data_IF_286062295158
#
_entry.id   IF_286062295158
#
_cell.length_a   1.000
_cell.length_b   1.000
_cell.length_c   1.000
_cell.angle_alpha   90.00
_cell.angle_beta   90.00
_cell.angle_gamma   90.00
#
_symmetry.space_group_name_H-M   'P 1'
#
loop_
_entity.id
_entity.type
_entity.pdbx_description
1 polymer ?
#
# COMPACT_ATOMS: atom_id res chain seq x y z
N UNK A 1 13.28 -20.71 -25.26
CA UNK A 1 14.28 -20.25 -24.47
C UNK A 1 15.41 -20.94 -24.60
N UNK A 2 16.73 -20.21 -24.36
CA UNK A 2 18.15 -20.94 -24.37
C UNK A 2 18.06 -21.48 -23.25
N UNK A 3 17.33 -21.36 -21.80
CA UNK A 3 17.52 -21.93 -20.81
C UNK A 3 16.56 -23.14 -20.83
N UNK A 4 15.72 -23.55 -22.04
CA UNK A 4 14.58 -24.87 -21.62
C UNK A 4 13.53 -24.25 -21.18
N UNK A 5 13.14 -22.90 -21.17
CA UNK A 5 11.81 -22.26 -20.84
C UNK A 5 11.11 -21.94 -21.97
N UNK A 6 9.44 -22.05 -21.61
CA UNK A 6 8.79 -21.73 -22.51
C UNK A 6 8.74 -20.07 -22.53
N UNK A 7 8.76 -19.83 -23.87
CA UNK A 7 8.39 -18.14 -24.48
C UNK A 7 6.99 -17.53 -24.02
N UNK A 8 7.37 -16.45 -23.58
CA UNK A 8 5.48 -15.90 -23.67
C UNK A 8 5.69 -14.56 -23.23
N UNK A 9 4.71 -14.13 -23.55
CA UNK A 9 4.51 -12.76 -23.76
C UNK A 9 3.76 -12.10 -21.89
N UNK A 10 4.78 -11.29 -21.35
CA UNK A 10 4.51 -11.17 -19.85
C UNK A 10 3.68 -10.55 -19.47
N UNK A 11 3.20 -9.96 -20.51
CA UNK A 11 1.55 -9.42 -20.03
C UNK A 11 0.50 -10.09 -20.49
N UNK A 12 0.67 -11.05 -21.49
CA UNK A 12 -0.88 -11.71 -21.55
C UNK A 12 -0.35 -13.35 -21.50
N UNK A 13 0.74 -13.47 -21.18
CA UNK A 13 0.75 -15.25 -20.95
C UNK A 13 0.86 -15.72 -21.91
N UNK A 14 0.48 -15.23 -23.40
CA UNK A 14 0.82 -16.11 -24.35
C UNK A 14 1.67 -16.22 -25.41
N UNK A 15 1.97 -17.68 -25.52
CA UNK A 15 3.25 -18.30 -26.05
C UNK A 15 3.20 -17.48 -27.73
N UNK A 16 4.36 -18.61 -28.62
CA UNK A 16 3.89 -17.80 -29.54
C UNK A 16 3.21 -18.70 -30.80
N UNK A 17 2.47 -19.42 -29.78
CA UNK A 17 1.45 -20.40 -30.45
C UNK A 17 -0.06 -19.38 -29.92
N UNK A 18 -0.55 -19.08 -31.03
CA UNK A 18 -2.32 -18.64 -30.74
C UNK A 18 -3.01 -19.16 -29.53
N UNK A 19 -3.44 -19.07 -28.59
CA UNK A 19 -4.70 -19.70 -28.17
C UNK A 19 -3.60 -20.60 -26.71
N UNK A 20 -2.30 -20.66 -26.89
CA UNK A 20 -1.43 -21.23 -25.88
C UNK A 20 -0.73 -20.14 -24.87
N UNK A 21 -1.37 -20.52 -23.72
CA UNK A 21 -0.76 -19.98 -22.43
C UNK A 21 0.17 -20.91 -21.70
N UNK A 22 1.17 -19.61 -21.06
CA UNK A 22 2.28 -20.69 -19.99
C UNK A 22 2.74 -19.88 -19.19
N UNK A 23 2.52 -20.48 -17.99
CA UNK A 23 3.05 -19.36 -16.57
C UNK A 23 3.94 -21.03 -15.92
N UNK A 24 4.46 -20.09 -14.56
CA UNK A 24 4.93 -20.67 -13.69
C UNK A 24 6.31 -20.88 -13.57
N UNK A 25 6.90 -21.98 -13.31
CA UNK A 25 8.24 -22.73 -14.04
C UNK A 25 8.46 -23.23 -15.38
N UNK A 26 7.59 -23.53 -15.82
CA UNK A 26 7.26 -23.34 -17.23
C UNK A 26 7.78 -22.42 -17.40
N UNK A 27 7.50 -21.12 -17.57
CA UNK A 27 8.18 -19.70 -18.33
C UNK A 27 9.17 -18.91 -17.67
N UNK A 28 9.29 -19.35 -16.07
CA UNK A 28 10.30 -18.35 -15.35
C UNK A 28 11.87 -19.00 -15.48
N UNK A 29 11.56 -20.80 -15.07
CA UNK A 29 11.99 -21.69 -14.37
C UNK A 29 11.60 -21.76 -12.89
N UNK A 30 12.45 -22.57 -12.47
CA UNK A 30 12.19 -22.73 -10.68
C UNK A 30 12.06 -21.79 -9.88
N UNK A 31 11.28 -21.46 -9.10
CA UNK A 31 10.43 -20.26 -8.36
C UNK A 31 9.81 -20.89 -7.46
N UNK A 32 9.89 -19.67 -6.24
CA UNK A 32 8.82 -20.28 -5.05
C UNK A 32 7.27 -20.56 -5.36
N UNK A 33 6.63 -21.71 -4.74
CA UNK A 33 5.21 -21.76 -5.33
C UNK A 33 4.26 -20.95 -5.35
N UNK A 34 4.23 -19.78 -4.26
CA UNK A 34 3.95 -18.62 -4.27
C UNK A 34 3.78 -17.40 -6.26
N UNK A 35 4.98 -17.41 -6.30
CA UNK A 35 5.03 -16.99 -7.70
C UNK A 35 3.92 -17.65 -9.10
N UNK A 36 4.39 -19.05 -8.95
CA UNK A 36 3.67 -20.14 -9.96
C UNK A 36 2.22 -19.57 -9.39
N UNK A 37 1.69 -19.60 -8.22
CA UNK A 37 0.04 -19.19 -8.34
C UNK A 37 -0.46 -17.98 -9.28
N UNK A 38 0.33 -17.06 -8.58
CA UNK A 38 0.36 -15.46 -9.26
C UNK A 38 -0.08 -15.17 -10.54
N UNK A 39 1.14 -16.26 -11.25
CA UNK A 39 1.21 -16.33 -12.68
C UNK A 39 -0.11 -16.85 -13.08
N UNK A 40 -0.34 -18.08 -12.62
CA UNK A 40 -1.93 -18.81 -12.81
C UNK A 40 -3.13 -17.97 -13.02
N UNK A 41 -3.05 -16.96 -11.79
CA UNK A 41 -4.23 -16.58 -11.20
C UNK A 41 -4.26 -15.30 -12.56
N UNK A 42 -3.37 -14.38 -12.90
CA UNK A 42 -3.17 -13.72 -13.80
C UNK A 42 -3.01 -14.30 -14.99
N UNK A 43 -2.68 -14.97 -15.52
CA UNK A 43 -2.79 -16.03 -16.77
C UNK A 43 -4.39 -15.96 -16.69
N UNK A 44 -5.27 -16.63 -16.08
CA UNK A 44 -6.46 -16.63 -16.15
C UNK A 44 -7.43 -15.49 -16.09
N UNK A 45 -6.98 -14.28 -15.80
CA UNK A 45 -7.56 -13.36 -16.46
C UNK A 45 -7.50 -13.17 -17.08
N UNK A 46 -6.94 -12.98 -18.20
CA UNK A 46 -6.09 -12.73 -19.60
C UNK A 46 -6.56 -13.51 -20.23
N UNK A 47 -7.01 -15.25 -20.20
CA UNK A 47 -7.55 -15.99 -20.65
C UNK A 47 -9.35 -15.80 -20.72
N UNK A 48 -9.81 -15.19 -19.46
CA UNK A 48 -11.23 -15.47 -19.58
C UNK A 48 -11.77 -14.08 -20.07
N UNK A 49 -10.81 -13.00 -20.16
CA UNK A 49 -10.90 -11.90 -21.23
C UNK A 49 -10.98 -12.06 -22.71
N UNK A 50 -10.19 -12.79 -22.82
CA UNK A 50 -10.33 -13.44 -24.52
C UNK A 50 -11.17 -14.52 -24.33
N UNK A 51 -12.02 -15.02 -23.63
CA UNK A 51 -12.79 -16.14 -24.27
C UNK A 51 -14.11 -14.78 -24.25
N UNK A 52 -14.12 -13.91 -23.05
CA UNK A 52 -15.04 -12.96 -23.81
C UNK A 52 -15.58 -12.06 -24.86
N UNK A 53 -14.83 -12.78 -25.77
CA UNK A 53 -14.33 -11.37 -26.86
C UNK A 53 -13.16 -10.64 -27.29
N UNK A 54 -12.40 -10.22 -26.49
CA UNK A 54 -11.42 -9.04 -26.01
C UNK A 54 -10.65 -9.44 -25.56
N UNK A 55 -8.74 -10.29 -25.84
CA UNK A 55 -8.00 -9.99 -24.80
C UNK A 55 -7.13 -9.20 -24.53
N UNK A 56 -7.75 -8.81 -23.15
CA UNK A 56 -6.62 -7.80 -21.97
C UNK A 56 -5.43 -8.31 -21.72
N UNK A 57 -4.62 -7.02 -22.03
CA UNK A 57 -3.12 -7.44 -20.69
C UNK A 57 -3.44 -7.63 -19.63
N UNK A 58 -2.65 -8.13 -18.75
CA UNK A 58 -2.85 -8.19 -17.65
C UNK A 58 -2.21 -6.69 -16.94
N UNK A 59 -2.55 -5.83 -16.30
CA UNK A 59 -2.34 -4.68 -16.01
C UNK A 59 -2.15 -4.76 -14.25
N UNK A 60 -0.90 -4.43 -14.17
CA UNK A 60 -0.56 -4.65 -12.31
C UNK A 60 -1.02 -3.87 -11.79
N UNK A 61 -1.41 -4.30 -10.63
CA UNK A 61 -2.13 -3.03 -9.66
C UNK A 61 -1.11 -1.74 -8.71
N UNK A 62 -1.88 -0.87 -9.25
CA UNK A 62 -0.53 0.39 -8.55
C UNK A 62 -1.19 -0.61 -6.77
N UNK A 63 0.44 -0.64 -6.25
CA UNK A 63 0.43 -0.44 -5.14
C UNK A 63 1.17 0.84 -3.88
N UNK A 64 0.19 1.34 -2.96
CA UNK A 64 0.77 2.40 -2.33
C UNK A 64 2.03 2.54 -1.68
N UNK A 65 3.13 2.64 -2.33
CA UNK A 65 4.73 2.50 -1.03
C UNK A 65 5.49 3.57 -1.31
N UNK A 66 5.92 3.70 -0.17
CA UNK A 66 6.90 4.80 -0.12
C UNK A 66 8.46 4.36 -0.44
N UNK A 67 8.53 4.44 -1.61
CA UNK A 67 10.04 4.31 -2.05
C UNK A 67 11.37 5.60 -1.78
N UNK A 68 11.22 6.09 -1.31
CA UNK A 68 12.07 7.14 -1.47
C UNK A 68 12.74 7.32 0.39
N UNK A 69 12.80 6.16 1.05
CA UNK A 69 12.80 6.09 2.61
C UNK A 69 14.36 5.96 2.59
N UNK A 70 15.42 6.72 3.29
CA UNK A 70 16.42 6.42 3.83
C UNK A 70 17.11 6.38 4.96
N UNK A 71 17.85 6.29 5.48
CA UNK A 71 18.50 5.44 6.91
C UNK A 71 17.81 6.74 7.87
N UNK A 72 18.29 8.18 7.37
CA UNK A 72 18.14 9.68 8.31
C UNK A 72 17.05 9.57 8.70
N UNK A 73 15.84 8.64 7.65
CA UNK A 73 13.77 9.16 8.25
C UNK A 73 13.96 8.43 9.62
N UNK A 74 15.07 7.20 9.92
CA UNK A 74 14.42 6.78 11.02
C UNK A 74 16.07 6.86 12.02
N UNK A 75 16.58 8.04 11.78
CA UNK A 75 17.62 7.95 13.05
C UNK A 75 17.47 8.07 14.19
N UNK A 76 16.22 8.94 14.66
CA UNK A 76 15.64 8.77 16.01
C UNK A 76 14.94 7.06 16.55
N UNK A 77 15.05 6.43 15.36
CA UNK A 77 14.47 5.29 16.13
C UNK A 77 15.48 3.94 16.43
N UNK A 78 15.14 3.36 17.21
CA UNK A 78 16.13 2.39 17.79
C UNK A 78 16.87 1.19 16.34
N UNK A 79 18.00 1.11 16.67
CA UNK A 79 18.05 -0.35 15.58
C UNK A 79 17.78 -1.98 16.54
N UNK A 80 16.94 -2.38 16.00
CA UNK A 80 16.27 -3.97 16.80
C UNK A 80 16.89 -4.69 16.12
N UNK A 81 17.03 -5.89 16.43
CA UNK A 81 17.70 -6.63 15.61
C UNK A 81 16.00 -7.63 15.48
N UNK A 82 16.60 -8.46 14.12
CA UNK A 82 15.28 -9.80 13.67
C UNK A 82 14.88 -10.65 15.06
N UNK A 83 13.81 -10.79 15.50
CA UNK A 83 13.81 -11.83 16.05
C UNK A 83 13.90 -13.19 15.75
N UNK A 84 14.66 -14.21 16.16
CA UNK A 84 14.95 -15.27 15.79
C UNK A 84 13.70 -16.53 16.48
N UNK A 85 12.86 -16.96 15.29
CA UNK A 85 12.22 -17.90 16.37
C UNK A 85 13.02 -19.34 16.71
N UNK A 86 12.29 -20.05 17.71
CA UNK A 86 12.92 -20.91 18.32
C UNK A 86 12.47 -22.37 17.35
N UNK A 87 13.11 -23.21 17.30
CA UNK A 87 13.02 -24.27 16.22
C UNK A 87 13.64 -25.73 17.12
N UNK A 88 12.43 -26.68 16.60
CA UNK A 88 12.82 -27.88 17.71
C UNK A 88 13.61 -28.58 17.00
N UNK A 89 14.33 -29.21 17.92
CA UNK A 89 15.91 -29.82 17.53
C UNK A 89 15.59 -31.11 16.58
N UNK A 90 16.85 -31.04 15.65
CA UNK A 90 16.41 -32.55 14.71
C UNK A 90 16.24 -33.46 15.25
N UNK A 91 16.66 -34.13 16.76
CA UNK A 91 16.43 -34.80 16.98
C UNK A 91 15.19 -35.55 17.65
N UNK A 92 14.40 -34.40 17.83
CA UNK A 92 12.86 -34.78 18.14
C UNK A 92 12.26 -34.70 17.05
N UNK A 93 12.27 -33.60 15.92
CA UNK A 93 11.42 -33.80 15.06
C UNK A 93 11.15 -35.33 14.27
N UNK A 94 12.02 -35.99 13.93
CA UNK A 94 11.80 -36.87 13.02
C UNK A 94 10.91 -38.37 13.24
N UNK A 95 10.56 -38.25 14.18
CA UNK A 95 9.25 -39.09 14.89
C UNK A 95 8.09 -38.32 15.26
N UNK A 96 7.80 -37.21 15.12
CA UNK A 96 6.87 -36.49 14.95
C UNK A 96 6.08 -35.62 14.13
N UNK A 97 4.96 -35.12 13.81
CA UNK A 97 4.51 -34.34 12.91
C UNK A 97 3.42 -33.06 13.79
N UNK A 98 4.84 -32.62 14.80
CA UNK A 98 4.60 -30.76 15.70
C UNK A 98 5.15 -30.37 15.13
N UNK A 99 5.04 -29.05 15.13
CA UNK A 99 5.17 -27.66 14.20
C UNK A 99 6.36 -27.57 14.91
N UNK A 100 7.48 -27.54 13.92
CA UNK A 100 8.81 -27.38 13.97
C UNK A 100 9.16 -26.05 14.27
N UNK A 101 8.86 -25.06 13.96
CA UNK A 101 8.65 -23.53 14.24
C UNK A 101 8.16 -23.31 15.33
N UNK A 102 8.76 -22.81 16.74
CA UNK A 102 7.81 -22.21 17.30
C UNK A 102 6.94 -20.69 17.19
N UNK A 103 6.40 -20.61 17.86
CA UNK A 103 5.71 -18.67 17.78
C UNK A 103 6.25 -18.03 18.44
N UNK A 104 6.44 -16.92 18.67
CA UNK A 104 6.87 -15.73 19.32
C UNK A 104 5.94 -15.92 20.61
N UNK A 105 6.73 -15.19 21.30
CA UNK A 105 5.70 -15.15 22.46
C UNK A 105 5.02 -13.29 22.19
N UNK A 106 3.98 -12.96 22.42
CA UNK A 106 3.37 -11.31 22.68
C UNK A 106 4.67 -10.53 22.55
N UNK A 107 5.16 -10.51 23.64
CA UNK A 107 6.48 -9.47 23.82
C UNK A 107 7.65 -9.43 22.99
N UNK A 108 8.15 -10.76 22.27
CA UNK A 108 9.10 -10.90 21.24
C UNK A 108 8.11 -10.12 20.25
N UNK A 109 6.90 -10.57 19.86
CA UNK A 109 6.18 -10.08 18.30
C UNK A 109 5.90 -8.77 18.40
N UNK A 110 5.72 -8.08 19.55
CA UNK A 110 5.81 -6.81 19.65
C UNK A 110 6.98 -6.53 19.57
N UNK A 111 7.97 -6.17 19.72
CA UNK A 111 8.94 -6.22 19.97
C UNK A 111 10.19 -5.93 18.12
N UNK A 112 9.38 -7.05 17.67
CA UNK A 112 9.57 -7.16 16.56
C UNK A 112 8.88 -6.16 15.21
N UNK A 113 7.86 -6.35 15.86
CA UNK A 113 6.64 -5.82 14.93
C UNK A 113 7.14 -4.00 14.74
N UNK A 114 7.63 -3.30 16.12
CA UNK A 114 8.32 -2.43 16.34
C UNK A 114 9.49 -1.57 15.29
N UNK A 115 9.90 -2.71 14.93
CA UNK A 115 11.05 -2.72 13.22
C UNK A 115 10.15 -2.66 12.09
N UNK A 116 8.95 -2.53 11.76
CA UNK A 116 8.71 -1.61 10.81
C UNK A 116 8.83 -0.38 10.22
N UNK A 117 8.78 -0.22 9.13
CA UNK A 117 9.53 0.66 8.04
C UNK A 117 8.19 1.47 8.05
N UNK A 118 6.89 0.79 7.98
CA UNK A 118 5.91 1.66 7.53
C UNK A 118 5.71 2.39 6.07
N UNK A 119 6.35 1.53 5.12
CA UNK A 119 6.94 1.93 3.73
C UNK A 119 5.76 1.74 2.90
N UNK A 120 4.69 0.90 3.98
CA UNK A 120 3.25 0.91 2.65
C UNK A 120 1.90 1.77 3.40
N UNK A 121 1.03 1.96 2.74
CA UNK A 121 -0.44 2.82 2.82
C UNK A 121 -1.10 1.47 4.68
N UNK A 122 -1.50 2.25 5.07
CA UNK A 122 -2.50 1.68 5.96
C UNK A 122 -3.98 1.30 5.64
N UNK A 123 -4.27 2.13 4.43
CA UNK A 123 -5.21 2.50 4.07
C UNK A 123 -5.81 2.35 2.98
N UNK A 124 -4.88 1.23 2.60
CA UNK A 124 -4.87 0.67 1.18
C UNK A 124 -6.33 -0.03 0.75
N UNK A 125 -7.27 -0.24 1.65
CA UNK A 125 -8.34 -1.03 1.10
C UNK A 125 -9.56 0.06 1.43
N UNK A 126 -9.28 0.83 1.95
CA UNK A 126 -10.46 1.67 2.05
C UNK A 126 -10.13 3.25 0.87
N UNK A 127 -9.14 3.54 0.66
CA UNK A 127 -8.80 4.34 -0.18
C UNK A 127 -9.31 4.62 -1.40
N UNK A 128 -10.29 5.38 -1.64
CA UNK A 128 -11.24 5.80 -3.05
C UNK A 128 -10.29 6.07 -3.92
N UNK A 129 -9.29 6.60 -4.31
CA UNK A 129 -8.19 7.48 -4.93
C UNK A 129 -7.34 6.09 -5.69
N UNK A 130 -6.80 5.29 -4.12
CA UNK A 130 -6.20 3.98 -4.80
C UNK A 130 -7.55 3.29 -6.09
N UNK A 131 -8.37 2.51 -5.45
CA UNK A 131 -9.52 1.79 -5.92
C UNK A 131 -9.45 2.71 -7.83
N UNK A 132 -9.51 3.66 -7.35
CA UNK A 132 -10.27 4.45 -8.77
C UNK A 132 -8.70 4.61 -10.00
N UNK A 133 -7.33 4.58 -9.47
CA UNK A 133 -5.97 4.89 -10.05
C UNK A 133 -6.17 3.36 -10.46
N UNK A 134 -6.56 2.51 -9.94
CA UNK A 134 -6.58 0.90 -10.77
C UNK A 134 -7.51 0.60 -11.55
N UNK A 135 -8.98 1.26 -11.28
CA UNK A 135 -9.71 0.89 -12.23
C UNK A 135 -9.85 1.41 -13.59
N UNK A 136 -9.68 2.72 -13.76
CA UNK A 136 -8.91 3.76 -14.50
C UNK A 136 -7.41 3.31 -15.10
N UNK A 137 -6.40 2.57 -15.21
CA UNK A 137 -5.63 1.84 -15.54
C UNK A 137 -4.53 2.91 -15.60
N UNK A 138 -4.70 4.07 -14.65
CA UNK A 138 -3.95 5.12 -14.76
C UNK A 138 -2.14 5.19 -14.29
N UNK A 139 -1.02 5.13 -15.27
CA UNK A 139 0.05 5.13 -14.92
C UNK A 139 0.73 6.24 -14.29
N UNK A 140 0.74 6.10 -13.40
CA UNK A 140 1.55 7.03 -12.04
C UNK A 140 2.92 7.43 -12.44
N UNK A 141 3.61 6.70 -13.56
CA UNK A 141 5.14 7.42 -13.76
C UNK A 141 4.77 8.59 -15.09
N UNK A 142 3.92 8.93 -15.92
CA UNK A 142 4.03 9.58 -16.67
C UNK A 142 4.20 11.17 -16.22
N UNK A 143 3.93 11.49 -15.25
CA UNK A 143 3.96 13.25 -14.73
C UNK A 143 4.59 12.95 -13.40
N UNK A 144 5.68 12.89 -13.92
CA UNK A 144 7.17 12.93 -12.12
C UNK A 144 7.15 14.20 -12.09
N UNK A 145 6.94 14.49 -10.67
CA UNK A 145 7.38 15.83 -9.76
C UNK A 145 7.53 15.92 -8.42
N UNK A 146 7.64 17.52 -7.99
CA UNK A 146 8.33 17.66 -6.81
C UNK A 146 7.15 16.68 -5.84
N UNK A 147 7.43 16.09 -4.45
CA UNK A 147 6.46 15.69 -3.66
C UNK A 147 6.09 16.64 -2.33
N UNK A 148 5.47 17.23 -1.70
CA UNK A 148 5.90 17.51 0.06
C UNK A 148 5.74 16.64 0.46
N UNK A 149 6.91 16.68 1.77
CA UNK A 149 6.95 15.77 2.54
C UNK A 149 6.93 17.14 3.88
N UNK A 150 5.62 17.30 4.35
CA UNK A 150 5.09 17.83 5.12
C UNK A 150 4.29 17.11 6.41
N UNK A 151 5.30 16.76 7.75
CA UNK A 151 4.43 16.04 8.78
C UNK A 151 4.38 17.19 9.89
N UNK A 152 3.01 17.57 9.50
CA UNK A 152 2.38 18.12 10.58
C UNK A 152 2.20 17.01 11.93
N UNK A 153 2.94 17.24 13.05
CA UNK A 153 2.68 17.24 14.20
C UNK A 153 1.13 16.97 14.87
N UNK A 154 0.12 15.83 14.58
CA UNK A 154 -1.05 16.08 15.00
C UNK A 154 -1.36 15.32 16.43
N UNK A 155 -1.40 16.06 17.26
CA UNK A 155 -1.83 15.54 18.72
C UNK A 155 -3.06 15.70 18.94
N UNK A 156 -4.00 14.89 17.99
CA UNK A 156 -5.81 14.90 18.43
C UNK A 156 -6.11 13.37 18.65
N UNK A 157 -6.80 13.42 19.57
CA UNK A 157 -6.96 12.27 20.61
C UNK A 157 -8.14 11.51 19.91
N UNK A 158 -8.72 11.54 18.91
CA UNK A 158 -9.53 10.92 18.40
C UNK A 158 -9.55 10.90 16.44
N UNK A 159 -9.10 11.77 16.46
CA UNK A 159 -8.47 11.74 14.28
C UNK A 159 -7.02 12.08 13.94
N UNK A 160 -6.47 11.07 13.69
CA UNK A 160 -5.61 10.80 12.76
C UNK A 160 -5.43 11.84 11.56
N UNK A 161 -4.50 12.63 11.24
CA UNK A 161 -4.68 13.11 9.51
C UNK A 161 -2.62 12.91 9.03
N UNK A 162 -2.79 12.98 7.91
CA UNK A 162 -1.42 12.55 7.39
C UNK A 162 -1.42 13.89 5.84
N UNK A 163 -0.89 15.16 6.26
CA UNK A 163 -1.24 15.78 5.14
C UNK A 163 -0.48 15.33 4.00
N UNK A 164 0.19 14.01 3.46
CA UNK A 164 1.29 14.23 2.89
C UNK A 164 0.22 13.08 2.04
N UNK A 165 -0.78 12.82 2.29
CA UNK A 165 -1.86 11.65 1.75
C UNK A 165 -2.74 12.79 1.28
N UNK A 166 -3.13 13.99 1.45
CA UNK A 166 -3.79 15.49 0.75
C UNK A 166 -3.70 15.58 -0.47
N UNK A 167 -4.89 15.21 -1.49
CA UNK A 167 -4.79 15.70 -2.78
C UNK A 167 -5.83 17.20 -2.81
N UNK A 168 -5.80 18.09 -1.84
CA UNK A 168 -6.20 19.10 -2.05
C UNK A 168 -7.84 18.99 -2.51
N UNK A 169 -8.68 18.29 -2.26
CA UNK A 169 -10.08 18.38 -2.97
C UNK A 169 -11.01 18.72 -2.06
N UNK A 170 -10.49 19.13 -0.94
CA UNK A 170 -11.50 20.30 -0.39
C UNK A 170 -12.80 19.86 0.57
N UNK A 171 -13.09 18.37 0.05
CA UNK A 171 -14.33 17.95 0.77
C UNK A 171 -14.59 18.03 2.52
N UNK A 172 -13.43 17.61 2.97
CA UNK A 172 -13.18 18.23 4.47
C UNK A 172 -13.60 19.52 4.86
N UNK A 173 -12.74 20.49 3.71
CA UNK A 173 -13.48 21.74 4.59
C UNK A 173 -14.71 21.92 4.22
N UNK A 174 -15.52 21.91 3.14
CA UNK A 174 -16.85 22.03 2.67
C UNK A 174 -17.90 20.93 3.61
N UNK A 175 -17.62 20.06 4.42
CA UNK A 175 -18.25 19.05 5.22
C UNK A 175 -18.40 19.97 6.67
N UNK A 176 -16.95 20.59 6.60
CA UNK A 176 -16.75 21.20 8.34
C UNK A 176 -17.44 22.04 8.05
N UNK A 177 -17.69 23.46 6.90
CA UNK A 177 -17.70 24.78 6.92
C UNK A 177 -19.67 24.78 6.63
N UNK A 178 -19.70 24.06 5.22
CA UNK A 178 -21.30 24.04 4.88
C UNK A 178 -22.43 23.26 5.79
N UNK A 179 -22.17 22.09 6.23
CA UNK A 179 -23.01 21.01 7.16
C UNK A 179 -22.69 21.20 8.40
N UNK A 180 -21.52 21.30 9.30
CA UNK A 180 -21.21 21.15 10.38
C UNK A 180 -21.52 22.56 10.75
N UNK A 181 -20.84 23.63 10.19
CA UNK A 181 -20.63 25.04 10.45
C UNK A 181 -19.62 25.42 11.43
N UNK A 182 -18.70 24.62 11.36
CA UNK A 182 -17.82 24.70 12.28
C UNK A 182 -16.63 25.17 12.01
N UNK A 183 -16.63 25.40 10.72
CA UNK A 183 -15.54 25.62 9.77
C UNK A 183 -14.15 25.87 10.23
N UNK A 184 -13.42 24.75 11.14
CA UNK A 184 -12.12 24.18 11.87
C UNK A 184 -11.06 23.95 10.91
N UNK A 185 -11.23 24.40 9.48
CA UNK A 185 -10.53 23.56 8.52
C UNK A 185 -10.70 24.59 7.30
N UNK A 186 -9.66 24.77 6.70
CA UNK A 186 -9.37 26.07 5.67
C UNK A 186 -7.86 25.35 4.94
N UNK A 187 -7.92 25.88 3.83
CA UNK A 187 -7.05 26.23 2.71
C UNK A 187 -5.53 26.68 3.56
N UNK A 188 -4.31 26.94 3.93
CA UNK A 188 -3.74 27.44 4.75
C UNK A 188 -2.43 27.77 3.78
N UNK A 189 -1.85 28.40 3.82
CA UNK A 189 -0.82 28.58 2.49
C UNK A 189 -1.19 28.86 1.14
N UNK A 190 -0.04 29.36 0.35
CA UNK A 190 -0.65 29.34 -1.17
C UNK A 190 0.13 28.57 -2.24
N UNK A 191 -0.27 27.93 -3.56
CA UNK A 191 0.27 27.77 -4.63
C UNK A 191 0.78 26.42 -4.34
N UNK A 192 1.75 25.62 -4.50
CA UNK A 192 3.02 24.40 -4.13
C UNK A 192 2.44 24.34 -2.95
N UNK A 193 2.70 25.33 -1.84
CA UNK A 193 2.89 25.12 -0.69
C UNK A 193 1.35 24.95 0.46
N UNK A 194 0.46 24.64 -0.36
CA UNK A 194 -1.01 25.45 0.07
C UNK A 194 -1.23 23.91 0.94
N UNK A 195 -1.82 23.71 1.88
CA UNK A 195 -2.36 22.83 2.78
C UNK A 195 -3.50 22.37 3.40
N UNK A 196 -4.48 21.77 3.74
CA UNK A 196 -5.71 22.06 4.36
C UNK A 196 -5.33 21.71 5.97
N UNK A 197 -5.08 23.23 6.80
CA UNK A 197 -4.93 22.62 8.26
C UNK A 197 -5.93 24.04 8.73
N UNK A 198 -6.75 23.90 9.97
CA UNK A 198 -6.96 24.89 10.77
C UNK A 198 -6.37 26.17 10.84
N UNK A 199 -6.85 27.37 11.17
CA UNK A 199 -5.91 28.79 10.94
C UNK A 199 -5.35 28.73 11.68
N UNK A 200 -3.99 30.05 11.14
CA UNK A 200 -2.37 29.81 11.55
C UNK A 200 -1.63 28.36 11.83
N UNK A 201 -1.90 27.58 11.21
CA UNK A 201 -1.66 26.07 11.17
C UNK A 201 -1.54 25.53 12.89
N UNK A 202 -2.59 25.93 13.68
CA UNK A 202 -2.35 25.35 14.83
C UNK A 202 -3.36 23.85 14.53
N UNK A 203 -2.89 22.90 15.64
CA UNK A 203 -2.89 21.75 16.11
C UNK A 203 -4.69 21.71 16.02
N UNK A 204 -5.17 20.30 15.56
CA UNK A 204 -6.75 20.38 15.13
C UNK A 204 -7.34 20.32 17.01
N UNK A 205 -6.47 20.35 17.57
CA UNK A 205 -7.29 20.10 19.27
C UNK A 205 -7.23 21.44 19.67
N UNK A 206 -6.54 22.26 19.16
CA UNK A 206 -6.52 24.25 19.59
C UNK A 206 -7.12 24.68 18.72
N UNK A 207 -8.12 24.27 17.63
CA UNK A 207 -8.77 24.55 16.99
C UNK A 207 -10.45 24.64 17.06
N UNK A 208 -11.08 25.21 16.32
CA UNK A 208 -12.55 25.15 16.74
C UNK A 208 -13.55 23.65 16.91
N UNK A 209 -12.24 22.45 16.41
CA UNK A 209 -12.70 21.70 16.00
C UNK A 209 -13.51 20.78 17.28
N UNK A 210 -14.86 20.33 16.51
CA UNK A 210 -15.57 19.55 18.04
C UNK A 210 -15.48 17.70 17.89
N UNK A 211 -14.41 17.47 17.26
CA UNK A 211 -14.06 16.13 16.91
C UNK A 211 -15.47 15.25 16.24
N UNK A 212 -16.06 15.88 15.17
CA UNK A 212 -17.10 14.77 15.26
C UNK A 212 -17.05 13.76 13.39
N UNK A 213 -15.36 13.99 13.13
CA UNK A 213 -15.34 12.91 12.29
C UNK A 213 -15.51 12.86 11.06
N UNK A 214 -16.30 14.04 11.08
CA UNK A 214 -16.88 13.96 9.17
C UNK A 214 -16.02 14.13 8.29
N UNK A 215 -15.09 15.00 8.87
CA UNK A 215 -13.44 15.25 7.67
C UNK A 215 -13.36 13.97 7.54
N UNK A 216 -13.00 12.92 8.13
CA UNK A 216 -12.54 11.82 7.85
C UNK A 216 -13.67 10.92 6.91
N UNK A 217 -14.33 10.80 7.16
CA UNK A 217 -15.85 9.77 6.63
C UNK A 217 -15.85 10.78 4.89
N UNK A 218 -15.22 12.14 4.69
CA UNK A 218 -15.58 11.96 3.15
C UNK A 218 -14.05 12.19 2.52
N UNK A 219 -13.32 12.34 3.27
CA UNK A 219 -12.16 12.22 2.71
C UNK A 219 -11.59 10.55 1.55
N UNK A 220 -10.87 11.06 0.76
CA UNK A 220 -10.60 9.47 -0.50
C UNK A 220 -9.83 9.24 -0.41
N UNK A 221 -8.60 9.56 0.27
CA UNK A 221 -7.21 9.05 0.72
C UNK A 221 -7.37 8.15 1.84
N UNK A 222 -8.29 8.09 2.43
CA UNK A 222 -8.37 7.18 3.79
C UNK A 222 -8.48 7.41 4.68
#
# INVERSE_FOLDING_TARGET
SKRGTIEINPNTFETNIPGVFAGGDAATGPKIAVEAIAQGKKAADVISSMLMGEMKPYVEEIVARQEDITEEDFADREKIARAVLEVMPAAERKDNFRAVTFTMTEEVAEKDAARCLECGCRDYFECQLLKYLNEYEIDTTEKPGEKHKRRTEEDHPFIERNVDKCILCGQCIRICDEIMGITALGLVNRGFESIVQPEFELPLKESACISCGQCVSVCPTG
#
